data_IF_475482671764
#
_entry.id   IF_475482671764
#
_cell.length_a   1.000
_cell.length_b   1.000
_cell.length_c   1.000
_cell.angle_alpha   90.00
_cell.angle_beta   90.00
_cell.angle_gamma   90.00
#
_symmetry.space_group_name_H-M   'P 1'
#
loop_
_entity.id
_entity.type
_entity.pdbx_description
1 polymer ?
#
# COMPACT_ATOMS: atom_id res chain seq x y z
N UNK A 1 -43.15 -9.09 -19.13
CA UNK A 1 -42.70 -8.55 -18.93
C UNK A 1 -41.30 -8.92 -17.68
N UNK A 2 -40.17 -9.16 -17.91
CA UNK A 2 -39.48 -9.22 -17.00
C UNK A 2 -39.31 -8.16 -16.14
N UNK A 3 -40.00 -8.61 -14.97
CA UNK A 3 -39.68 -7.70 -13.90
C UNK A 3 -38.38 -7.21 -13.37
N UNK A 4 -38.07 -6.39 -13.75
CA UNK A 4 -36.74 -5.64 -13.60
C UNK A 4 -36.69 -5.45 -11.79
N UNK A 5 -35.15 -6.03 -11.23
CA UNK A 5 -34.89 -6.07 -9.77
C UNK A 5 -34.51 -4.98 -9.90
N UNK A 6 -34.73 -3.54 -8.44
CA UNK A 6 -34.16 -2.85 -8.78
C UNK A 6 -33.37 -2.62 -7.80
N UNK A 7 -32.23 -1.86 -7.06
CA UNK A 7 -30.89 -1.80 -6.47
C UNK A 7 -31.78 -1.65 -4.86
N UNK A 8 -33.16 -0.93 -4.62
CA UNK A 8 -33.41 -0.93 -3.59
C UNK A 8 -34.12 -1.93 -2.99
N UNK A 9 -35.28 -2.93 -4.16
CA UNK A 9 -35.81 -3.63 -4.31
C UNK A 9 -34.88 -5.17 -3.47
N UNK A 10 -33.64 -5.01 -3.85
CA UNK A 10 -32.87 -5.90 -3.67
C UNK A 10 -32.56 -5.92 -2.20
N UNK A 11 -31.80 -4.52 -1.86
CA UNK A 11 -31.55 -4.10 -0.70
C UNK A 11 -32.24 -4.29 0.31
N UNK A 12 -33.58 -3.84 0.30
CA UNK A 12 -34.86 -4.43 0.89
C UNK A 12 -35.02 -6.02 1.62
N UNK A 13 -34.97 -6.78 0.20
CA UNK A 13 -34.54 -8.16 0.02
C UNK A 13 -33.79 -8.96 1.62
N UNK A 14 -32.56 -8.31 0.93
CA UNK A 14 -31.40 -8.78 1.95
C UNK A 14 -31.40 -8.21 3.52
N UNK A 15 -32.09 -7.13 3.77
CA UNK A 15 -32.67 -6.90 4.89
C UNK A 15 -33.48 -7.18 5.93
N UNK A 16 -34.37 -8.03 4.77
CA UNK A 16 -35.87 -8.53 5.45
C UNK A 16 -36.85 -7.56 5.38
N UNK A 17 -36.83 -6.04 4.68
CA UNK A 17 -37.31 -4.89 5.07
C UNK A 17 -38.37 -4.72 3.77
N UNK A 18 -39.83 -4.42 4.29
CA UNK A 18 -40.73 -3.89 3.53
C UNK A 18 -40.75 -2.72 3.77
N UNK A 19 -41.95 -2.81 2.40
CA UNK A 19 -42.25 -1.18 1.99
C UNK A 19 -42.62 -0.45 3.13
N UNK A 20 -42.85 -0.60 4.54
CA UNK A 20 -43.52 0.15 5.22
C UNK A 20 -42.19 0.85 5.81
N UNK A 21 -41.24 -0.18 5.81
CA UNK A 21 -40.09 0.18 7.41
C UNK A 21 -39.16 0.64 6.52
N UNK A 22 -38.87 0.85 5.00
CA UNK A 22 -38.47 2.10 4.09
C UNK A 22 -39.00 3.36 4.16
N UNK A 23 -40.47 3.13 4.26
CA UNK A 23 -41.07 4.34 4.04
C UNK A 23 -41.38 5.42 5.38
N UNK A 24 -41.37 4.99 6.88
CA UNK A 24 -40.71 4.82 7.98
C UNK A 24 -39.07 6.29 7.83
N UNK A 25 -38.07 5.13 7.83
CA UNK A 25 -37.09 5.66 7.82
C UNK A 25 -36.91 6.97 6.63
N UNK A 26 -37.58 7.03 5.75
CA UNK A 26 -37.75 7.91 5.04
C UNK A 26 -38.70 9.29 5.31
N UNK A 27 -39.51 9.43 5.48
CA UNK A 27 -41.01 10.00 6.31
C UNK A 27 -41.74 10.04 5.37
N UNK A 28 -42.07 9.04 4.35
CA UNK A 28 -42.51 9.12 3.29
C UNK A 28 -44.02 7.93 3.00
N UNK A 29 -44.78 8.00 1.99
CA UNK A 29 -45.51 7.02 1.95
C UNK A 29 -45.57 5.59 1.46
N UNK A 30 -45.63 4.76 2.24
CA UNK A 30 -45.94 3.71 1.47
C UNK A 30 -45.67 3.09 0.24
N UNK A 31 -47.04 3.97 -0.35
CA UNK A 31 -47.24 3.40 -1.91
C UNK A 31 -45.88 4.25 -2.42
N UNK A 32 -45.21 5.05 -2.05
CA UNK A 32 -44.17 5.77 -2.83
C UNK A 32 -43.09 4.55 -3.26
N UNK A 33 -42.98 4.14 -2.00
CA UNK A 33 -41.36 2.77 -1.94
C UNK A 33 -41.82 2.04 -2.87
N UNK A 34 -43.08 1.26 -2.59
CA UNK A 34 -44.28 0.49 -3.87
C UNK A 34 -43.78 1.05 -5.50
N UNK A 35 -43.86 2.11 -5.63
CA UNK A 35 -43.30 2.30 -6.69
C UNK A 35 -42.49 2.71 -7.53
N UNK A 36 -41.12 2.92 -6.42
CA UNK A 36 -39.80 3.04 -6.52
C UNK A 36 -38.96 1.80 -6.59
N UNK A 37 -39.68 0.07 -6.29
CA UNK A 37 -39.17 -0.53 -6.38
C UNK A 37 -39.81 -1.81 -7.46
N UNK A 38 -40.88 -1.38 -8.16
CA UNK A 38 -41.49 -1.69 -9.44
C UNK A 38 -41.16 -0.88 -10.24
N UNK A 39 -40.62 0.38 -10.83
CA UNK A 39 -40.41 1.53 -11.53
C UNK A 39 -38.62 1.90 -11.72
N UNK A 40 -38.05 1.72 -10.77
CA UNK A 40 -36.44 1.92 -10.79
C UNK A 40 -36.44 3.46 -10.57
N UNK A 41 -37.69 4.13 -10.50
CA UNK A 41 -36.77 5.88 -10.79
C UNK A 41 -37.02 6.17 -8.72
N UNK A 42 -36.21 6.94 -8.26
CA UNK A 42 -36.12 7.67 -7.10
C UNK A 42 -35.38 9.06 -7.05
N UNK A 43 -37.01 9.71 -6.56
CA UNK A 43 -36.35 11.65 -6.45
C UNK A 43 -35.10 11.24 -5.86
N UNK A 44 -34.06 12.17 -6.20
CA UNK A 44 -32.53 12.83 -6.00
C UNK A 44 -32.28 13.47 -4.48
N UNK A 45 -33.45 13.74 -4.21
CA UNK A 45 -33.82 13.79 -2.29
C UNK A 45 -33.85 12.87 -1.66
N UNK A 46 -34.23 11.50 -2.31
CA UNK A 46 -34.23 10.11 -1.09
C UNK A 46 -33.07 9.28 -1.73
N UNK A 47 -32.25 9.70 -2.72
CA UNK A 47 -31.13 8.22 -3.21
C UNK A 47 -30.34 8.62 -2.08
N UNK A 48 -29.32 10.06 -1.66
CA UNK A 48 -28.82 9.94 -0.81
C UNK A 48 -28.89 9.74 0.87
N UNK A 49 -29.96 9.68 1.32
CA UNK A 49 -30.52 8.73 2.32
C UNK A 49 -30.30 7.85 2.67
N UNK A 50 -31.01 7.53 1.17
CA UNK A 50 -30.71 5.86 1.31
C UNK A 50 -29.61 5.14 0.56
N UNK A 51 -28.64 5.86 0.34
CA UNK A 51 -27.42 5.59 -0.15
C UNK A 51 -26.74 5.77 1.17
N UNK A 52 -26.94 6.24 2.25
CA UNK A 52 -26.01 6.49 3.51
C UNK A 52 -26.90 5.41 4.20
N UNK A 53 -28.22 5.14 4.25
CA UNK A 53 -28.91 4.06 5.46
C UNK A 53 -28.47 2.73 5.10
N UNK A 54 -27.97 2.28 3.95
CA UNK A 54 -27.69 0.88 3.23
C UNK A 54 -26.33 1.03 3.06
N UNK A 55 -25.68 2.19 3.10
CA UNK A 55 -23.99 2.35 3.31
C UNK A 55 -23.98 1.88 1.59
N UNK A 56 -24.47 2.38 0.72
CA UNK A 56 -23.77 1.77 -0.96
C UNK A 56 -24.10 3.11 -0.97
N UNK A 57 -23.38 3.41 -2.89
CA UNK A 57 -23.48 4.70 -3.60
C UNK A 57 -24.57 4.66 -4.05
N UNK A 58 -25.25 6.07 -4.44
CA UNK A 58 -26.30 6.31 -5.27
C UNK A 58 -26.62 5.75 -6.63
N UNK A 59 -25.93 5.51 -7.16
CA UNK A 59 -25.78 5.00 -8.54
C UNK A 59 -26.52 3.39 -8.23
N UNK A 60 -25.80 2.70 -7.27
CA UNK A 60 -26.70 1.37 -6.97
C UNK A 60 -27.91 1.08 -6.73
N UNK A 61 -28.36 2.01 -6.01
CA UNK A 61 -30.04 2.39 -5.79
C UNK A 61 -30.81 2.12 -7.16
N UNK A 62 -30.27 2.83 -8.11
CA UNK A 62 -30.61 3.83 -9.59
C UNK A 62 -31.17 2.57 -10.77
N UNK A 63 -29.48 1.65 -10.79
CA UNK A 63 -29.46 0.50 -11.69
C UNK A 63 -29.88 -0.10 -11.92
N UNK A 64 -30.24 -0.87 -12.48
CA UNK A 64 -31.37 -2.48 -12.75
C UNK A 64 -30.46 -3.14 -12.48
N UNK A 65 -30.55 -3.85 -11.80
CA UNK A 65 -29.67 -5.44 -11.29
C UNK A 65 -29.74 -6.31 -12.42
N UNK A 66 -28.77 -6.70 -13.04
CA UNK A 66 -28.86 -8.09 -13.96
C UNK A 66 -28.70 -9.33 -13.37
N UNK A 67 -28.95 -10.43 -14.12
CA UNK A 67 -28.84 -11.68 -13.14
C UNK A 67 -27.28 -11.85 -12.90
N UNK A 68 -26.16 -10.98 -13.46
CA UNK A 68 -24.30 -10.84 -13.75
C UNK A 68 -24.73 -10.33 -12.20
N UNK A 69 -25.44 -9.04 -12.00
CA UNK A 69 -25.31 -8.85 -10.59
C UNK A 69 -25.91 -9.17 -9.13
N UNK A 70 -26.30 -9.87 -9.60
CA UNK A 70 -27.59 -10.76 -8.56
C UNK A 70 -26.51 -12.20 -8.20
N UNK A 71 -25.45 -12.57 -9.19
CA UNK A 71 -24.58 -13.51 -8.25
C UNK A 71 -23.12 -12.97 -7.45
N UNK A 72 -23.38 -11.75 -7.77
CA UNK A 72 -21.71 -11.04 -6.94
C UNK A 72 -22.44 -10.48 -5.92
N UNK A 73 -24.15 -10.51 -5.31
CA UNK A 73 -24.29 -10.19 -4.20
C UNK A 73 -24.77 -11.77 -3.16
N UNK A 74 -24.64 -12.53 -4.34
CA UNK A 74 -24.31 -13.72 -2.90
C UNK A 74 -23.39 -14.40 -2.29
N UNK A 75 -22.04 -13.77 -2.90
CA UNK A 75 -20.57 -14.49 -2.24
C UNK A 75 -20.42 -13.08 -1.30
N UNK A 76 -21.16 -11.20 -1.03
CA UNK A 76 -20.96 -10.93 -0.04
C UNK A 76 -21.43 -10.73 1.09
N UNK A 77 -22.56 -11.74 1.38
CA UNK A 77 -22.95 -12.12 2.59
C UNK A 77 -22.21 -13.32 3.43
N UNK A 78 -21.18 -13.61 3.40
CA UNK A 78 -20.15 -13.89 3.88
C UNK A 78 -20.06 -13.35 4.61
N UNK A 79 -19.53 -13.08 6.64
CA UNK A 79 -18.95 -11.68 7.01
C UNK A 79 -17.75 -11.70 6.51
N UNK A 80 -17.54 -11.00 6.13
CA UNK A 80 -15.99 -10.31 6.15
C UNK A 80 -15.60 -9.83 7.86
N UNK A 81 -14.64 -10.57 8.43
CA UNK A 81 -14.78 -9.94 9.76
C UNK A 81 -13.67 -9.05 10.18
N UNK A 82 -14.95 -8.22 10.80
CA UNK A 82 -14.96 -7.08 11.79
C UNK A 82 -13.52 -6.62 12.15
N UNK A 83 -12.43 -6.08 11.08
CA UNK A 83 -11.29 -5.22 11.63
C UNK A 83 -11.55 -4.02 12.16
N UNK A 84 -11.65 -4.35 13.46
CA UNK A 84 -12.07 -3.14 14.40
C UNK A 84 -10.46 -2.14 14.64
N UNK A 85 -10.32 -1.09 13.99
CA UNK A 85 -9.22 -0.49 13.23
C UNK A 85 -9.29 0.86 14.35
N UNK A 86 -9.20 0.43 15.96
CA UNK A 86 -9.10 1.57 16.87
C UNK A 86 -8.27 2.68 16.72
N UNK A 87 -7.97 3.79 15.69
CA UNK A 87 -7.69 5.07 15.63
C UNK A 87 -6.03 5.48 15.43
N UNK A 88 -5.79 5.05 14.50
CA UNK A 88 -3.99 4.87 14.22
C UNK A 88 -4.12 6.05 13.35
N UNK A 89 -3.27 7.04 13.59
CA UNK A 89 -2.72 8.19 13.38
C UNK A 89 -1.15 8.52 13.66
N UNK A 90 -0.45 8.45 12.30
CA UNK A 90 1.06 8.77 12.35
C UNK A 90 2.08 7.77 13.10
N UNK A 91 2.61 6.72 12.28
CA UNK A 91 4.02 6.40 12.13
C UNK A 91 3.87 5.92 10.64
N UNK A 92 4.25 6.51 9.63
CA UNK A 92 4.63 5.49 8.10
C UNK A 92 3.28 4.44 8.02
N UNK A 93 2.59 4.89 7.37
CA UNK A 93 1.78 3.94 6.35
C UNK A 93 1.50 4.91 5.05
N UNK A 94 2.52 3.89 4.49
CA UNK A 94 2.52 4.03 3.05
C UNK A 94 1.18 4.57 2.20
N UNK A 95 0.36 5.01 1.34
CA UNK A 95 -0.50 4.83 0.94
C UNK A 95 -0.14 4.50 -0.55
N UNK A 96 -0.98 4.11 -1.30
CA UNK A 96 -0.25 4.16 -2.42
C UNK A 96 -1.50 4.57 -4.02
N UNK A 97 -0.42 5.64 -4.55
CA UNK A 97 -1.23 6.13 -5.59
C UNK A 97 -1.10 5.80 -6.90
N UNK A 98 -2.02 5.98 -7.92
CA UNK A 98 -2.43 5.69 -8.87
C UNK A 98 -1.77 6.79 -10.22
N UNK A 99 -1.40 6.75 -10.53
CA UNK A 99 -0.79 8.36 -11.94
C UNK A 99 -0.36 7.41 -13.20
N UNK A 100 -1.62 7.54 -13.86
CA UNK A 100 -2.33 7.63 -15.46
C UNK A 100 -1.25 8.45 -15.93
N UNK A 101 -0.40 8.07 -17.40
CA UNK A 101 0.23 8.53 -18.27
C UNK A 101 -0.55 7.99 -19.53
N UNK A 102 -1.39 7.98 -20.16
CA UNK A 102 -1.26 7.30 -21.00
C UNK A 102 -1.82 8.37 -21.97
N UNK A 103 -2.07 9.46 -21.77
CA UNK A 103 -2.38 10.67 -23.01
C UNK A 103 -1.01 11.53 -23.34
N UNK A 104 -0.93 11.88 -24.29
CA UNK A 104 0.13 12.31 -25.23
C UNK A 104 0.61 13.33 -24.66
N UNK A 105 0.05 14.45 -23.34
CA UNK A 105 0.93 15.69 -22.56
C UNK A 105 1.10 14.89 -21.94
N UNK A 106 1.16 13.91 -20.84
CA UNK A 106 1.41 13.36 -19.50
C UNK A 106 2.66 12.56 -20.02
N UNK A 107 2.24 11.70 -21.65
CA UNK A 107 3.71 10.84 -21.93
C UNK A 107 5.07 11.69 -22.04
N UNK A 108 4.61 13.25 -22.43
CA UNK A 108 5.78 13.92 -22.45
C UNK A 108 6.44 14.41 -21.21
N UNK A 109 5.24 14.55 -20.37
CA UNK A 109 5.83 15.48 -19.33
C UNK A 109 6.77 14.15 -18.20
N UNK A 110 6.10 12.82 -18.37
CA UNK A 110 7.05 11.79 -17.58
C UNK A 110 8.48 11.65 -18.30
N UNK A 111 8.56 11.56 -18.96
CA UNK A 111 9.95 11.56 -20.05
C UNK A 111 10.56 12.89 -19.86
N UNK A 112 10.42 14.23 -19.50
CA UNK A 112 10.80 15.22 -19.34
C UNK A 112 11.60 15.69 -18.09
N UNK A 113 10.36 15.08 -16.81
CA UNK A 113 10.47 15.63 -15.41
C UNK A 113 10.18 14.58 -14.35
N UNK A 114 10.76 13.04 -15.05
CA UNK A 114 10.88 11.75 -14.60
C UNK A 114 12.14 11.00 -14.70
N UNK A 115 11.89 10.39 -16.25
CA UNK A 115 13.27 10.21 -17.01
C UNK A 115 14.31 11.02 -16.69
N UNK A 116 14.08 12.27 -17.01
CA UNK A 116 14.99 13.64 -17.36
C UNK A 116 14.84 14.09 -15.64
N UNK A 117 15.32 13.88 -14.48
CA UNK A 117 15.29 14.30 -13.54
C UNK A 117 15.92 16.06 -13.53
N UNK A 118 15.49 16.83 -12.83
CA UNK A 118 15.38 18.52 -12.80
C UNK A 118 16.35 19.13 -11.70
N UNK A 119 17.00 19.80 -11.95
CA UNK A 119 17.92 20.78 -11.22
C UNK A 119 16.82 21.60 -10.19
N UNK A 120 17.01 21.32 -8.61
CA UNK A 120 16.67 21.77 -7.77
C UNK A 120 16.49 23.03 -8.02
N UNK A 121 17.44 23.98 -8.63
CA UNK A 121 17.62 25.44 -8.03
C UNK A 121 16.76 25.88 -9.36
N UNK A 122 16.81 25.29 -10.45
CA UNK A 122 15.27 26.08 -11.49
C UNK A 122 14.31 26.06 -10.77
N UNK A 123 14.05 25.95 -9.45
CA UNK A 123 12.76 26.03 -8.95
C UNK A 123 12.49 26.95 -8.51
N UNK A 124 13.91 27.82 -7.87
CA UNK A 124 13.94 28.85 -7.09
C UNK A 124 13.35 30.16 -7.32
N UNK A 125 12.70 31.02 -8.18
CA UNK A 125 11.94 32.01 -8.80
C UNK A 125 10.32 31.14 -8.60
N UNK A 126 10.03 30.13 -8.69
CA UNK A 126 8.70 29.68 -8.70
C UNK A 126 8.26 28.43 -7.60
N UNK A 127 9.05 29.01 -6.38
CA UNK A 127 8.62 28.42 -4.88
C UNK A 127 9.13 29.55 -4.11
N UNK A 128 8.70 29.06 -2.43
CA UNK A 128 9.07 29.90 -1.72
C UNK A 128 10.09 29.83 -0.85
N UNK A 129 11.22 30.53 -0.23
CA UNK A 129 12.71 30.35 0.01
C UNK A 129 12.98 29.23 0.96
N UNK A 130 12.04 29.07 1.82
CA UNK A 130 11.58 27.70 2.67
C UNK A 130 11.34 26.52 2.17
N UNK A 131 10.74 26.15 1.21
CA UNK A 131 10.51 25.15 0.05
C UNK A 131 11.65 25.08 -0.48
N UNK A 132 12.51 25.77 -1.35
CA UNK A 132 13.82 25.66 -1.91
C UNK A 132 14.69 25.12 -0.33
N UNK A 133 15.01 25.47 0.61
CA UNK A 133 15.79 25.26 1.82
C UNK A 133 15.48 23.56 1.95
N UNK A 134 14.22 23.01 2.13
CA UNK A 134 13.64 21.81 2.35
C UNK A 134 14.25 20.64 1.09
N UNK A 135 13.81 21.45 -0.13
CA UNK A 135 14.13 20.66 -1.43
C UNK A 135 15.80 20.21 -1.50
N UNK A 136 16.76 21.39 -0.99
CA UNK A 136 18.40 21.40 -1.02
C UNK A 136 18.58 20.09 -0.02
N UNK A 137 17.84 20.51 1.23
CA UNK A 137 18.08 19.26 1.99
C UNK A 137 18.20 18.07 2.25
N UNK A 138 16.50 17.65 1.39
CA UNK A 138 16.21 16.27 0.77
C UNK A 138 17.02 15.96 -0.70
N UNK A 139 17.43 16.88 -1.35
CA UNK A 139 18.37 16.31 -2.71
C UNK A 139 19.82 16.87 -2.71
N UNK A 140 20.31 16.71 -1.96
CA UNK A 140 21.86 17.08 -1.47
C UNK A 140 22.84 17.27 -3.32
N UNK A 141 22.11 15.86 -4.19
CA UNK A 141 22.54 16.35 -5.45
C UNK A 141 22.22 16.98 -6.33
N UNK A 142 21.50 17.78 -5.72
CA UNK A 142 20.66 19.20 -6.86
C UNK A 142 19.56 18.71 -7.22
N UNK A 143 19.33 17.49 -8.34
CA UNK A 143 18.59 16.59 -8.75
C UNK A 143 17.04 15.99 -8.58
N UNK A 144 16.31 15.96 -8.61
CA UNK A 144 15.03 15.69 -8.41
C UNK A 144 14.14 15.29 -9.60
N UNK A 145 12.84 14.18 -9.38
CA UNK A 145 11.73 14.17 -10.12
C UNK A 145 10.63 14.77 -9.85
N UNK A 146 10.02 15.28 -10.29
CA UNK A 146 8.69 16.09 -10.40
C UNK A 146 7.27 15.98 -11.45
N UNK A 147 6.19 15.68 -10.60
CA UNK A 147 5.31 15.91 -11.27
C UNK A 147 4.03 16.77 -10.79
N UNK A 148 2.70 16.79 -11.56
CA UNK A 148 1.99 17.99 -11.63
C UNK A 148 0.65 17.57 -11.59
N UNK A 149 -0.12 17.56 -11.42
CA UNK A 149 -1.87 17.28 -11.20
C UNK A 149 -2.24 18.35 -11.48
N UNK A 150 -3.76 18.61 -12.42
CA UNK A 150 -4.49 19.83 -12.37
C UNK A 150 -5.53 19.50 -11.51
N UNK A 151 -6.30 20.73 -10.88
CA UNK A 151 -7.37 20.68 -9.68
C UNK A 151 -8.99 19.86 -10.40
N UNK A 152 -8.99 19.90 -11.52
CA UNK A 152 -9.85 18.21 -12.10
C UNK A 152 -11.43 19.45 -11.68
N UNK A 153 -12.40 18.28 -13.00
CA UNK A 153 -13.58 19.02 -12.53
C UNK A 153 -13.91 18.91 -10.95
N UNK A 154 -14.65 20.16 -10.49
CA UNK A 154 -15.19 20.24 -9.00
C UNK A 154 -14.21 19.93 -8.09
N UNK A 155 -12.73 19.92 -8.57
CA UNK A 155 -11.15 19.99 -7.28
C UNK A 155 -11.44 18.42 -7.20
N UNK A 156 -11.92 17.40 -8.00
CA UNK A 156 -11.57 16.00 -7.74
C UNK A 156 -10.37 15.41 -7.67
N UNK A 157 -9.30 15.59 -8.34
CA UNK A 157 -8.29 15.70 -8.67
C UNK A 157 -7.49 16.49 -7.71
N UNK A 158 -7.53 17.41 -7.75
CA UNK A 158 -6.97 17.98 -5.97
C UNK A 158 -7.02 17.72 -4.72
N UNK A 159 -8.93 16.90 -4.80
CA UNK A 159 -8.98 16.65 -3.33
C UNK A 159 -8.09 14.96 -3.54
N UNK A 160 -7.95 14.25 -4.48
CA UNK A 160 -6.41 13.54 -4.47
C UNK A 160 -5.18 13.77 -3.90
N UNK A 161 -5.02 14.87 -4.69
CA UNK A 161 -3.41 14.79 -3.87
C UNK A 161 -3.94 15.73 -2.71
N UNK A 162 -4.34 16.21 -2.12
CA UNK A 162 -4.80 16.47 -0.56
C UNK A 162 -4.67 15.42 0.10
N UNK A 163 -4.97 14.33 -0.09
CA UNK A 163 -4.29 13.46 0.59
C UNK A 163 -3.00 12.53 0.20
N UNK A 164 -2.41 13.18 -0.43
CA UNK A 164 -0.69 12.69 0.10
C UNK A 164 0.18 12.84 0.87
N UNK A 165 0.54 12.18 1.23
CA UNK A 165 1.35 11.80 2.51
C UNK A 165 2.84 11.96 1.94
N UNK A 166 3.91 12.47 2.65
CA UNK A 166 5.43 12.15 2.13
C UNK A 166 5.87 10.64 2.29
N UNK A 167 6.35 10.20 1.74
CA UNK A 167 6.61 8.50 1.71
C UNK A 167 5.71 7.83 0.83
N UNK A 168 4.16 8.60 0.39
CA UNK A 168 3.50 7.57 -0.33
C UNK A 168 4.27 6.74 -1.66
N UNK A 169 4.27 6.01 -1.75
CA UNK A 169 4.48 5.10 -3.27
C UNK A 169 3.46 5.26 -4.09
N UNK A 170 3.93 5.88 -5.76
CA UNK A 170 3.10 6.48 -6.96
C UNK A 170 3.69 5.56 -7.82
N UNK A 171 2.37 4.63 -8.61
CA UNK A 171 2.55 4.04 -9.34
C UNK A 171 2.59 5.09 -10.88
N UNK A 172 3.30 4.77 -11.25
CA UNK A 172 3.08 5.48 -12.97
C UNK A 172 2.23 4.14 -13.44
N UNK A 173 1.24 4.43 -14.65
CA UNK A 173 0.34 3.54 -15.48
C UNK A 173 0.47 4.10 -16.72
N UNK A 174 0.80 3.36 -17.61
CA UNK A 174 0.74 3.25 -18.78
C UNK A 174 0.73 1.85 -19.88
N UNK A 175 -0.53 1.89 -20.97
CA UNK A 175 -0.90 0.65 -22.00
C UNK A 175 -0.87 -0.67 -20.84
N UNK A 176 -1.65 -0.85 -19.91
CA UNK A 176 -2.61 -1.58 -19.15
C UNK A 176 -1.31 -2.08 -18.57
N UNK A 177 -0.30 -1.09 -17.67
CA UNK A 177 0.86 -1.84 -16.99
C UNK A 177 1.69 -0.59 -15.94
N UNK A 178 1.44 -0.94 -15.08
CA UNK A 178 2.62 -0.03 -13.87
C UNK A 178 4.07 0.00 -14.47
N UNK A 179 4.49 0.79 -15.02
CA UNK A 179 5.83 0.47 -15.50
C UNK A 179 6.84 1.06 -14.88
N UNK A 180 6.55 2.30 -13.80
CA UNK A 180 7.38 2.76 -12.98
C UNK A 180 6.68 2.47 -11.28
N UNK A 181 8.02 2.76 -10.60
CA UNK A 181 7.43 3.37 -8.86
C UNK A 181 8.38 4.37 -8.56
N UNK A 182 7.83 4.96 -7.87
CA UNK A 182 8.60 6.58 -7.27
C UNK A 182 7.70 6.16 -5.88
N UNK A 183 8.60 7.30 -4.91
CA UNK A 183 7.93 7.57 -3.77
C UNK A 183 7.78 8.92 -3.69
N UNK A 184 6.66 9.74 -2.86
CA UNK A 184 6.17 10.93 -2.61
C UNK A 184 7.78 11.91 -1.89
N UNK A 185 8.44 12.96 -2.26
CA UNK A 185 9.15 13.22 -1.61
C UNK A 185 9.46 14.62 -0.94
N UNK A 186 7.82 15.05 -1.84
CA UNK A 186 7.94 16.80 -1.17
C UNK A 186 6.44 17.04 -1.57
N UNK A 187 6.14 17.96 -1.44
CA UNK A 187 4.42 18.81 -1.99
C UNK A 187 4.27 20.10 -1.99
N UNK A 188 3.95 21.21 -3.46
CA UNK A 188 4.05 22.30 -3.37
C UNK A 188 2.73 22.50 -4.29
N UNK A 189 2.41 23.89 -4.00
CA UNK A 189 1.92 24.31 -5.32
C UNK A 189 1.91 25.53 -5.73
N UNK A 190 2.69 25.28 -7.46
CA UNK A 190 2.96 26.55 -8.34
C UNK A 190 2.71 26.53 -9.37
N UNK A 191 1.49 27.51 -9.96
CA UNK A 191 1.07 27.29 -11.18
C UNK A 191 2.92 28.11 -12.27
N UNK A 192 3.29 28.94 -11.52
CA UNK A 192 4.52 29.20 -12.00
C UNK A 192 5.27 28.17 -12.84
N UNK A 193 5.95 27.07 -11.71
CA UNK A 193 6.35 26.10 -11.88
C UNK A 193 6.25 24.83 -12.97
N UNK A 194 4.62 24.96 -13.17
CA UNK A 194 4.08 24.37 -14.00
C UNK A 194 4.26 24.55 -15.36
N UNK A 195 4.23 25.84 -15.34
CA UNK A 195 3.98 27.00 -16.87
C UNK A 195 5.73 26.62 -17.72
N UNK A 196 6.86 26.68 -16.35
CA UNK A 196 8.10 26.49 -16.40
C UNK A 196 8.27 24.97 -17.02
N UNK A 197 7.68 23.88 -16.52
CA UNK A 197 8.71 22.61 -16.60
C UNK A 197 6.78 22.13 -17.77
N UNK A 198 6.62 22.06 -18.19
CA UNK A 198 5.17 21.90 -18.87
C UNK A 198 4.70 22.80 -20.30
N UNK A 199 4.75 23.87 -19.69
CA UNK A 199 4.38 24.88 -20.65
C UNK A 199 2.75 25.33 -20.66
N UNK A 200 2.30 24.96 -19.80
CA UNK A 200 0.86 25.02 -18.66
C UNK A 200 0.79 25.08 -17.60
N UNK A 201 0.07 26.19 -16.93
CA UNK A 201 -0.37 26.32 -15.49
C UNK A 201 -1.14 25.40 -15.12
N UNK A 202 -1.58 24.82 -15.22
CA UNK A 202 -2.69 24.01 -15.64
C UNK A 202 -2.68 22.60 -14.44
N UNK A 203 -0.87 22.17 -14.14
CA UNK A 203 -0.35 21.01 -13.47
C UNK A 203 -0.09 22.23 -12.25
N UNK A 204 -0.76 22.41 -11.77
CA UNK A 204 -0.45 23.11 -10.38
C UNK A 204 -0.09 22.49 -9.16
N UNK A 205 -0.82 21.77 -8.90
CA UNK A 205 -0.45 20.89 -7.66
C UNK A 205 0.71 19.92 -8.06
N UNK A 206 1.78 20.09 -7.60
CA UNK A 206 3.17 19.14 -7.63
C UNK A 206 3.59 18.65 -6.56
N UNK A 207 4.06 17.78 -6.77
CA UNK A 207 4.74 16.29 -5.91
C UNK A 207 6.10 16.24 -6.71
N UNK A 208 7.12 15.78 -6.16
CA UNK A 208 8.63 16.04 -5.97
C UNK A 208 9.04 14.03 -5.65
N UNK A 209 9.86 14.02 -6.46
CA UNK A 209 9.38 12.56 -6.19
C UNK A 209 11.32 11.81 -5.80
N UNK A 210 11.20 11.15 -5.57
CA UNK A 210 12.66 10.20 -5.29
C UNK A 210 12.82 8.47 -5.52
N UNK A 211 14.21 8.04 -5.31
CA UNK A 211 13.63 6.58 -5.45
C UNK A 211 12.61 5.81 -6.79
N UNK A 212 13.42 6.01 -7.66
CA UNK A 212 12.66 5.95 -9.14
C UNK A 212 12.83 4.79 -9.35
N UNK A 213 12.02 3.78 -9.96
CA UNK A 213 12.73 2.61 -10.16
C UNK A 213 11.83 2.15 -11.48
N UNK A 214 12.19 1.01 -12.41
CA UNK A 214 11.62 0.33 -13.67
C UNK A 214 10.26 -0.16 -12.50
N UNK A 215 9.28 -0.65 -13.05
CA UNK A 215 8.38 -1.74 -12.27
C UNK A 215 7.52 -2.49 -13.31
N UNK A 216 7.28 -3.91 -13.00
CA UNK A 216 6.37 -4.16 -14.19
C UNK A 216 5.47 -4.50 -13.47
N UNK A 217 3.86 -4.33 -13.25
CA UNK A 217 2.92 -5.17 -12.61
C UNK A 217 1.75 -4.87 -14.04
N UNK A 218 1.52 -5.77 -14.34
CA UNK A 218 0.16 -5.75 -15.12
C UNK A 218 -1.28 -5.27 -14.77
N UNK A 219 -2.33 -4.68 -15.22
CA UNK A 219 -3.32 -4.05 -14.71
C UNK A 219 -4.26 -5.28 -13.68
N UNK A 220 -4.31 -6.19 -14.44
CA UNK A 220 -5.11 -7.48 -14.50
C UNK A 220 -4.96 -7.94 -13.26
N UNK A 221 -3.38 -8.19 -12.84
CA UNK A 221 -3.00 -8.29 -11.27
C UNK A 221 -3.37 -7.53 -10.39
N UNK A 222 -3.16 -5.93 -10.47
CA UNK A 222 -3.42 -5.31 -10.05
C UNK A 222 -4.91 -5.31 -9.33
N UNK A 223 -5.65 -5.52 -10.23
CA UNK A 223 -7.33 -5.49 -10.28
C UNK A 223 -7.79 -6.76 -9.80
N UNK A 224 -7.04 -8.06 -9.36
CA UNK A 224 -7.18 -9.55 -8.71
C UNK A 224 -6.97 -8.74 -7.45
N UNK A 225 -5.97 -8.17 -7.24
CA UNK A 225 -5.61 -7.81 -5.58
C UNK A 225 -6.80 -6.48 -4.81
N UNK A 226 -6.88 -5.49 -6.05
CA UNK A 226 -7.52 -4.29 -4.94
C UNK A 226 -8.90 -4.32 -5.50
N UNK A 227 -9.97 -5.31 -6.32
CA UNK A 227 -11.11 -5.38 -7.10
C UNK A 227 -11.16 -6.56 -6.54
N UNK A 228 -10.52 -7.78 -6.44
CA UNK A 228 -11.27 -9.10 -7.39
C UNK A 228 -11.54 -9.91 -8.16
N UNK A 229 -11.35 -8.68 -9.30
CA UNK A 229 -11.80 -8.74 -10.61
C UNK A 229 -10.40 -9.19 -11.81
N UNK A 230 -10.28 -10.16 -12.43
CA UNK A 230 -9.64 -10.59 -13.77
C UNK A 230 -9.86 -9.91 -14.52
N UNK A 231 -10.40 -8.49 -14.47
CA UNK A 231 -10.91 -8.07 -16.09
C UNK A 231 -9.65 -6.82 -16.00
N UNK A 232 -9.43 -6.53 -17.17
CA UNK A 232 -8.15 -5.19 -17.23
C UNK A 232 -8.57 -4.09 -17.22
N UNK A 233 -9.69 -3.87 -16.45
CA UNK A 233 -9.99 -2.17 -16.75
C UNK A 233 -9.08 -1.01 -16.06
N UNK A 234 -8.83 0.12 -17.03
CA UNK A 234 -7.32 0.64 -17.19
C UNK A 234 -7.83 1.43 -15.38
N UNK A 235 -6.80 2.13 -15.21
CA UNK A 235 -6.59 3.33 -14.11
C UNK A 235 -7.49 4.28 -14.76
N UNK A 236 -8.21 5.02 -14.75
CA UNK A 236 -9.03 6.36 -15.60
C UNK A 236 -8.85 7.47 -15.20
N UNK A 237 -7.93 7.62 -13.85
CA UNK A 237 -7.35 8.95 -13.08
C UNK A 237 -7.30 8.55 -12.01
N UNK A 238 -5.86 10.06 -11.71
CA UNK A 238 -5.36 10.21 -10.62
C UNK A 238 -6.10 9.50 -9.28
N UNK A 239 -5.33 9.11 -8.62
CA UNK A 239 -6.23 8.55 -7.37
C UNK A 239 -5.04 8.23 -6.17
N UNK A 240 -5.14 8.46 -4.74
CA UNK A 240 -4.99 7.45 -3.85
C UNK A 240 -5.83 6.64 -3.11
N UNK A 241 -5.37 5.72 -3.04
CA UNK A 241 -6.07 4.16 -2.73
C UNK A 241 -6.58 4.60 -1.10
N UNK A 242 -7.54 3.74 -0.79
CA UNK A 242 -7.70 3.70 0.99
C UNK A 242 -6.48 2.99 0.88
N UNK A 243 -6.46 3.24 2.78
CA UNK A 243 -5.50 2.82 3.59
C UNK A 243 -5.47 1.05 3.40
N UNK A 244 -6.95 0.30 2.97
CA UNK A 244 -6.77 -1.27 2.95
C UNK A 244 -5.93 -1.63 2.04
N UNK A 245 -6.86 -0.75 0.45
CA UNK A 245 -6.22 -1.36 -0.69
C UNK A 245 -4.91 -0.96 -0.75
N UNK A 246 -4.59 0.09 -0.38
CA UNK A 246 -2.81 0.43 -0.24
C UNK A 246 -2.01 -0.93 0.59
N UNK A 247 -2.21 -1.46 1.18
CA UNK A 247 -1.89 -2.59 2.43
C UNK A 247 -2.49 -3.55 1.37
N UNK A 248 -3.54 -3.79 0.73
CA UNK A 248 -3.24 -5.42 -0.24
C UNK A 248 -2.51 -4.90 -1.50
N UNK A 249 -1.92 -3.68 -1.99
CA UNK A 249 -1.02 -3.66 -2.93
C UNK A 249 0.59 -3.75 -2.53
N UNK A 250 0.35 -3.41 -0.93
CA UNK A 250 2.05 -3.49 -1.00
C UNK A 250 2.09 -4.81 -0.34
N UNK A 251 1.37 -5.34 0.42
CA UNK A 251 1.79 -6.80 0.39
C UNK A 251 1.81 -7.72 -0.57
N UNK A 252 0.93 -7.91 -1.19
CA UNK A 252 0.71 -8.37 -2.97
C UNK A 252 2.23 -8.49 -3.77
N UNK A 253 2.54 -7.38 -3.77
CA UNK A 253 4.09 -6.87 -4.49
C UNK A 253 4.98 -6.45 -3.85
N UNK A 254 5.29 -6.88 -2.52
CA UNK A 254 6.05 -6.26 -1.68
C UNK A 254 6.83 -4.90 -2.14
N UNK A 255 5.92 -3.85 -2.30
CA UNK A 255 6.31 -2.24 -2.48
C UNK A 255 7.62 -2.45 -1.17
N UNK A 256 7.61 -2.40 -0.18
CA UNK A 256 8.49 -2.24 1.10
C UNK A 256 9.76 -3.15 0.73
N UNK A 257 10.01 -4.26 0.27
CA UNK A 257 11.20 -4.78 0.13
C UNK A 257 12.24 -4.28 -0.79
N UNK A 258 11.46 -3.87 -2.04
CA UNK A 258 12.21 -3.18 -2.99
C UNK A 258 12.90 -2.02 -2.77
N UNK A 259 12.14 -1.23 -1.79
CA UNK A 259 12.51 -0.19 -1.23
C UNK A 259 13.96 -0.40 -0.35
N UNK A 260 14.18 -0.96 0.19
CA UNK A 260 14.93 -1.33 1.50
C UNK A 260 16.05 -1.73 0.86
N UNK A 261 16.47 -2.64 -0.02
CA UNK A 261 17.53 -3.21 -1.05
C UNK A 261 18.30 -1.66 -1.76
N UNK A 262 18.04 -1.01 -2.08
CA UNK A 262 18.60 0.37 -2.60
C UNK A 262 19.12 1.21 -1.41
N UNK A 263 19.14 0.97 -0.64
CA UNK A 263 19.68 2.30 0.78
C UNK A 263 20.65 1.33 1.47
N UNK A 264 20.43 -0.05 1.70
CA UNK A 264 21.52 -0.83 2.40
C UNK A 264 22.56 -0.59 2.09
N UNK A 265 23.05 -0.60 0.79
CA UNK A 265 24.07 -0.62 0.07
C UNK A 265 24.88 0.99 0.19
N UNK A 266 24.18 2.21 1.05
CA UNK A 266 24.37 3.67 1.11
C UNK A 266 24.84 3.64 2.35
N UNK A 267 24.00 2.78 3.60
CA UNK A 267 24.26 3.05 4.55
C UNK A 267 25.56 2.41 5.46
N UNK A 268 26.69 1.46 4.42
CA UNK A 268 27.71 0.73 4.86
C UNK A 268 28.79 1.96 4.98
N UNK A 269 28.77 3.00 4.83
CA UNK A 269 29.83 3.94 4.39
C UNK A 269 30.49 4.70 6.16
N UNK A 270 29.73 4.40 7.03
CA UNK A 270 29.52 5.18 8.04
C UNK A 270 28.83 4.45 9.42
N UNK A 271 29.94 3.58 10.57
CA UNK A 271 29.53 3.38 11.94
C UNK A 271 30.79 2.45 12.48
N UNK A 272 30.72 3.66 13.70
CA UNK A 272 31.61 3.14 14.91
C UNK A 272 30.10 2.14 15.49
N UNK A 273 30.69 1.09 16.38
CA UNK A 273 30.11 0.58 17.00
C UNK A 273 29.42 0.72 17.47
N UNK A 274 27.70 1.25 17.86
CA UNK A 274 27.13 0.90 18.69
C UNK A 274 26.20 0.54 19.92
N UNK A 275 26.65 0.08 21.10
CA UNK A 275 26.12 -0.64 21.97
C UNK A 275 24.72 -0.66 21.91
N UNK A 276 24.00 -2.48 21.93
CA UNK A 276 22.84 -2.54 21.97
C UNK A 276 21.68 -1.68 22.57
N UNK A 277 22.37 -0.91 23.98
CA UNK A 277 21.53 0.01 24.59
C UNK A 277 21.12 1.64 23.98
N UNK A 278 22.58 1.95 22.93
CA UNK A 278 22.50 3.42 22.17
C UNK A 278 21.29 3.14 21.45
N UNK A 279 21.07 1.57 20.71
CA UNK A 279 20.26 1.20 19.52
C UNK A 279 18.81 1.31 20.29
N UNK A 280 18.69 0.68 20.89
CA UNK A 280 16.70 0.55 21.52
C UNK A 280 17.13 2.17 22.40
N UNK A 281 17.41 3.03 22.98
CA UNK A 281 17.64 4.25 23.11
C UNK A 281 16.98 5.13 21.73
N UNK A 282 17.86 5.09 20.88
CA UNK A 282 17.86 5.37 19.38
C UNK A 282 16.10 4.92 19.13
N UNK A 283 15.83 3.80 18.95
CA UNK A 283 14.61 3.26 18.55
C UNK A 283 13.21 4.14 19.86
N UNK A 284 13.54 4.23 21.01
CA UNK A 284 12.85 4.87 21.63
C UNK A 284 12.50 6.51 21.35
N UNK A 285 13.61 6.65 20.98
CA UNK A 285 13.72 8.19 20.11
C UNK A 285 12.95 8.45 19.16
N UNK A 286 12.76 7.48 18.37
CA UNK A 286 11.80 7.88 17.48
C UNK A 286 10.01 7.53 17.87
N UNK A 287 9.86 6.82 18.55
CA UNK A 287 7.89 7.27 19.59
C UNK A 287 7.97 8.01 19.53
N UNK A 288 8.72 9.09 20.39
CA UNK A 288 8.78 10.56 21.05
C UNK A 288 8.54 11.35 20.40
N UNK A 289 9.15 11.40 19.22
CA UNK A 289 9.57 11.72 18.07
C UNK A 289 8.17 12.74 17.28
N UNK A 290 7.23 13.68 18.26
CA UNK A 290 6.15 13.84 17.22
C UNK A 290 6.15 15.41 16.73
N UNK A 291 7.58 15.70 16.04
CA UNK A 291 7.57 16.51 15.38
C UNK A 291 7.33 16.07 13.91
N UNK A 292 6.36 16.84 13.37
CA UNK A 292 6.22 16.69 11.78
C UNK A 292 6.09 15.69 11.03
N UNK A 293 5.12 15.22 10.99
CA UNK A 293 5.03 14.51 9.68
C UNK A 293 5.41 14.71 7.85
N UNK A 294 6.60 15.55 8.11
CA UNK A 294 7.00 15.88 7.02
C UNK A 294 8.16 15.07 6.95
N UNK A 295 8.90 14.23 7.68
CA UNK A 295 9.89 13.52 7.87
C UNK A 295 10.10 11.89 8.05
N UNK A 296 8.45 12.04 7.37
CA UNK A 296 8.48 10.00 7.56
C UNK A 296 9.56 9.03 6.76
N UNK A 297 9.64 9.74 5.73
CA UNK A 297 10.68 8.82 5.22
C UNK A 297 12.22 8.81 5.87
N UNK A 298 12.70 9.66 6.20
CA UNK A 298 13.69 9.77 7.61
C UNK A 298 13.70 8.95 8.50
N UNK A 299 12.32 8.95 9.47
CA UNK A 299 11.92 8.07 10.37
C UNK A 299 12.20 6.74 9.90
N UNK A 300 11.51 5.98 8.80
CA UNK A 300 11.53 5.00 8.25
C UNK A 300 13.33 4.61 8.16
N UNK A 301 13.67 5.50 6.78
CA UNK A 301 15.39 4.86 6.96
C UNK A 301 16.16 5.06 8.33
N UNK A 302 15.85 5.97 8.82
CA UNK A 302 16.45 5.25 10.46
C UNK A 302 16.29 4.22 10.97
N UNK A 303 14.44 4.02 11.18
CA UNK A 303 14.49 2.79 11.68
C UNK A 303 14.70 1.39 11.17
N UNK A 304 14.85 1.47 9.68
CA UNK A 304 15.34 0.15 9.35
C UNK A 304 16.96 -0.02 9.46
N UNK A 305 17.30 1.58 9.26
CA UNK A 305 19.14 1.22 9.87
C UNK A 305 19.39 0.63 11.17
N UNK A 306 18.26 1.23 12.32
CA UNK A 306 18.75 0.83 13.33
C UNK A 306 18.05 -0.80 13.41
N UNK A 307 17.51 -1.23 12.98
CA UNK A 307 16.89 -2.69 13.09
C UNK A 307 18.21 -3.39 12.50
N UNK A 308 18.35 -3.26 11.42
CA UNK A 308 19.67 -3.41 10.60
C UNK A 308 20.94 -3.45 11.86
N UNK A 309 21.28 -2.82 12.20
CA UNK A 309 22.16 -1.97 12.93
C UNK A 309 22.25 -3.17 14.50
N UNK A 310 20.77 -3.35 15.01
CA UNK A 310 20.86 -4.62 15.95
C UNK A 310 20.71 -6.04 15.52
N UNK A 311 20.54 -6.21 14.46
CA UNK A 311 20.67 -7.76 14.07
C UNK A 311 22.33 -8.03 13.92
N UNK A 312 22.74 -6.53 12.94
CA UNK A 312 23.89 -7.33 12.37
C UNK A 312 25.21 -6.89 13.47
N UNK A 313 25.27 -5.95 14.08
CA UNK A 313 25.96 -5.27 14.91
C UNK A 313 27.80 -4.82 14.50
N UNK A 314 27.70 -4.88 13.24
CA UNK A 314 28.88 -4.57 12.29
C UNK A 314 29.52 -5.96 12.07
N UNK A 315 28.73 -6.85 12.31
CA UNK A 315 29.98 -8.01 12.03
C UNK A 315 30.03 -8.58 10.35
N UNK A 316 31.11 -8.92 10.09
CA UNK A 316 31.64 -9.25 8.91
C UNK A 316 31.11 -10.25 8.41
N UNK A 317 29.82 -10.67 9.10
CA UNK A 317 29.13 -12.46 8.46
C UNK A 317 28.47 -13.21 9.40
N UNK A 318 26.72 -12.70 8.92
CA UNK A 318 25.65 -13.21 9.73
C UNK A 318 24.88 -14.48 8.98
N UNK A 319 24.15 -14.94 10.00
CA UNK A 319 23.89 -16.45 10.05
C UNK A 319 22.18 -15.58 9.40
N UNK A 320 21.91 -16.36 8.34
CA UNK A 320 20.30 -16.56 8.02
C UNK A 320 20.10 -17.26 9.11
N UNK A 321 18.61 -17.15 9.62
CA UNK A 321 17.45 -17.68 10.60
C UNK A 321 16.98 -18.97 10.11
N UNK A 322 16.66 -19.54 8.33
CA UNK A 322 16.42 -19.82 7.94
C UNK A 322 17.36 -20.94 7.36
N UNK A 323 17.97 -21.07 6.32
CA UNK A 323 19.26 -21.70 5.93
C UNK A 323 20.35 -22.32 7.14
N UNK A 324 20.17 -21.13 7.96
CA UNK A 324 21.69 -21.23 8.75
C UNK A 324 23.44 -21.06 7.78
N UNK A 325 23.33 -20.53 6.91
CA UNK A 325 24.09 -20.32 5.92
C UNK A 325 24.41 -18.78 6.67
N UNK A 326 26.14 -19.02 6.70
CA UNK A 326 26.77 -17.48 7.45
C UNK A 326 27.55 -16.93 5.99
N UNK A 327 27.21 -15.70 5.89
CA UNK A 327 27.27 -14.79 4.31
C UNK A 327 27.50 -13.42 5.13
N UNK A 328 27.85 -12.59 4.12
CA UNK A 328 28.31 -11.13 4.38
C UNK A 328 26.76 -10.29 4.26
N UNK A 329 26.77 -9.46 5.29
CA UNK A 329 25.73 -8.52 5.85
C UNK A 329 25.10 -8.16 4.04
N UNK A 330 25.17 -8.12 2.99
CA UNK A 330 25.27 -7.23 1.88
C UNK A 330 24.45 -8.45 1.13
N UNK A 331 23.97 -9.58 1.63
CA UNK A 331 23.78 -10.63 1.33
C UNK A 331 22.25 -11.89 2.32
N UNK A 332 22.11 -10.52 3.45
CA UNK A 332 21.21 -10.74 4.51
C UNK A 332 20.43 -9.34 4.68
N UNK A 333 19.01 -10.00 4.52
CA UNK A 333 17.97 -9.02 4.35
C UNK A 333 17.90 -8.61 6.21
N UNK A 334 16.86 -7.46 6.84
CA UNK A 334 16.60 -7.04 8.13
C UNK A 334 14.90 -7.90 8.11
N UNK A 335 14.47 -9.43 7.19
CA UNK A 335 13.29 -9.44 7.28
C UNK A 335 12.31 -9.08 8.38
N UNK A 336 10.92 -8.47 7.98
CA UNK A 336 9.89 -8.49 9.14
C UNK A 336 9.62 -9.94 9.41
N UNK A 337 9.20 -10.69 10.58
CA UNK A 337 8.16 -11.65 10.69
C UNK A 337 7.15 -11.55 10.22
N UNK A 338 6.46 -10.33 11.06
CA UNK A 338 5.15 -10.05 10.60
C UNK A 338 5.52 -8.41 9.64
N UNK A 339 4.76 -8.52 8.79
CA UNK A 339 4.75 -7.57 7.47
C UNK A 339 4.61 -6.43 7.98
N UNK A 340 5.73 -5.66 7.69
CA UNK A 340 5.68 -4.04 8.52
C UNK A 340 4.26 -3.23 8.07
N UNK A 341 3.95 -3.17 7.02
CA UNK A 341 2.56 -2.79 6.40
C UNK A 341 1.28 -3.21 7.51
N UNK A 342 1.66 -4.27 8.35
CA UNK A 342 0.46 -4.82 9.52
C UNK A 342 0.81 -4.32 10.97
N UNK A 343 2.08 -3.53 10.82
CA UNK A 343 2.47 -3.48 11.92
C UNK A 343 2.17 -2.48 12.70
N UNK A 344 1.58 -2.13 14.04
CA UNK A 344 1.41 -0.89 14.90
C UNK A 344 2.76 0.09 14.62
N UNK A 345 2.44 0.88 15.58
CA UNK A 345 3.92 1.96 15.36
C UNK A 345 4.97 1.27 16.44
N UNK A 346 4.44 0.83 17.84
CA UNK A 346 5.43 -0.21 18.53
C UNK A 346 5.88 -1.41 17.95
N UNK A 347 4.91 -1.89 17.01
CA UNK A 347 5.38 -3.27 16.98
C UNK A 347 6.44 -2.62 15.56
N UNK A 348 6.51 -1.64 14.66
CA UNK A 348 7.56 -1.77 13.85
C UNK A 348 9.03 -1.26 14.37
N UNK A 349 8.58 -0.71 15.89
CA UNK A 349 10.26 -0.06 16.60
C UNK A 349 10.73 -1.42 17.24
N UNK A 350 9.88 -2.07 17.37
CA UNK A 350 10.39 -3.60 18.26
C UNK A 350 11.59 -4.43 17.70
N UNK A 351 12.78 -4.75 18.13
CA UNK A 351 13.57 -5.67 17.69
C UNK A 351 13.31 -6.77 17.38
N UNK A 352 12.29 -7.27 18.38
CA UNK A 352 11.71 -8.97 17.89
C UNK A 352 10.83 -9.25 16.47
N UNK A 353 10.42 -7.72 15.89
CA UNK A 353 9.40 -8.04 14.89
C UNK A 353 10.41 -8.22 13.68
N UNK A 354 12.10 -8.57 13.88
CA UNK A 354 12.86 -8.51 12.45
C UNK A 354 13.95 -9.84 12.66
N UNK A 355 14.32 -10.53 11.49
CA UNK A 355 15.12 -11.79 11.76
C UNK A 355 16.15 -11.74 10.32
N UNK A 356 17.42 -12.27 10.35
CA UNK A 356 18.12 -12.08 9.34
C UNK A 356 17.94 -13.31 8.11
N UNK A 357 17.51 -12.88 6.97
CA UNK A 357 17.01 -13.83 5.91
C UNK A 357 18.00 -13.58 4.80
N UNK A 358 18.19 -14.64 4.14
CA UNK A 358 19.18 -13.98 3.21
C UNK A 358 18.59 -14.05 1.51
N UNK A 359 19.05 -13.42 0.60
CA UNK A 359 18.97 -13.05 -0.47
C UNK A 359 18.41 -13.88 -1.56
N UNK A 360 19.37 -14.91 -1.07
CA UNK A 360 19.49 -16.19 -1.81
C UNK A 360 18.42 -17.32 -1.85
N UNK A 361 17.12 -16.55 -0.96
CA UNK A 361 16.34 -17.39 -1.76
C UNK A 361 15.10 -17.20 -0.55
N UNK A 362 15.68 -17.22 0.88
CA UNK A 362 14.83 -17.57 2.22
C UNK A 362 14.19 -16.46 2.83
N UNK A 363 14.70 -15.12 2.29
CA UNK A 363 13.75 -13.82 2.81
C UNK A 363 12.30 -14.01 1.73
N UNK A 364 12.65 -14.45 0.40
CA UNK A 364 11.80 -14.20 -0.65
C UNK A 364 10.79 -15.44 -0.32
N UNK A 365 10.72 -16.72 0.22
CA UNK A 365 10.05 -17.74 0.52
C UNK A 365 9.44 -17.49 1.81
N UNK A 366 10.22 -16.80 2.71
CA UNK A 366 9.44 -16.43 4.14
C UNK A 366 8.32 -15.43 3.57
N UNK A 367 8.77 -13.96 3.21
CA UNK A 367 7.78 -13.05 2.63
C UNK A 367 6.88 -13.49 1.49
N UNK A 368 6.78 -14.60 0.64
CA UNK A 368 5.75 -15.01 -0.12
C UNK A 368 4.57 -15.63 0.76
N UNK A 369 4.89 -16.08 2.05
CA UNK A 369 4.59 -17.29 3.02
C UNK A 369 4.74 -18.45 2.71
N UNK A 370 5.59 -19.32 1.46
CA UNK A 370 6.08 -20.57 1.62
C UNK A 370 6.38 -21.16 2.45
N UNK A 371 7.11 -20.58 2.71
CA UNK A 371 7.59 -21.24 4.66
C UNK A 371 7.05 -20.18 5.50
N UNK A 372 7.06 -20.82 6.22
CA UNK A 372 5.91 -19.99 7.83
C UNK A 372 6.70 -20.98 8.95
N UNK A 373 6.57 -19.90 9.58
CA UNK A 373 7.08 -20.67 11.30
C UNK A 373 6.14 -21.28 12.02
N UNK A 374 5.66 -22.57 12.65
CA UNK A 374 4.53 -23.11 13.23
C UNK A 374 4.80 -22.37 14.61
N UNK A 375 3.38 -22.58 16.10
CA UNK A 375 3.50 -22.28 17.45
C UNK A 375 4.94 -23.21 18.11
N UNK A 376 5.59 -24.21 17.27
CA UNK A 376 6.37 -25.09 18.23
C UNK A 376 7.83 -24.81 17.32
N UNK A 377 8.07 -23.42 16.50
CA UNK A 377 9.16 -23.34 16.03
C UNK A 377 9.92 -24.06 14.83
N UNK A 378 9.21 -24.31 14.55
CA UNK A 378 9.59 -24.92 13.18
C UNK A 378 9.00 -24.65 11.82
N UNK A 379 10.34 -24.45 10.66
CA UNK A 379 9.86 -23.43 9.44
C UNK A 379 8.53 -25.28 9.02
N UNK A 380 7.91 -24.50 8.31
CA UNK A 380 6.81 -25.59 7.44
C UNK A 380 6.78 -24.65 6.28
N UNK A 381 6.47 -25.77 4.75
CA UNK A 381 6.13 -25.14 3.84
C UNK A 381 4.37 -25.58 3.71
N UNK A 382 3.85 -24.30 3.18
CA UNK A 382 2.72 -24.05 2.98
C UNK A 382 1.55 -24.60 1.68
N UNK A 383 2.83 -24.66 0.51
CA UNK A 383 2.09 -25.59 -0.48
C UNK A 383 1.80 -26.69 -0.35
N UNK A 384 2.06 -27.60 0.84
CA UNK A 384 1.41 -29.08 1.03
C UNK A 384 0.04 -28.32 1.68
N UNK A 385 -0.30 -27.61 2.63
CA UNK A 385 -1.44 -27.52 3.40
C UNK A 385 -2.51 -27.39 2.53
N UNK A 386 -3.98 -27.83 2.73
CA UNK A 386 -5.27 -27.24 2.15
C UNK A 386 -5.65 -27.47 0.78
N UNK A 387 -4.88 -28.66 0.56
CA UNK A 387 -5.21 -29.09 -1.17
C UNK A 387 -4.73 -28.35 -1.80
N UNK A 388 -3.14 -27.85 -2.02
CA UNK A 388 -2.61 -26.79 -2.46
C UNK A 388 -1.65 -27.85 -3.31
N UNK A 389 -1.26 -27.30 -4.58
CA UNK A 389 -0.53 -27.95 -5.70
C UNK A 389 1.14 -28.05 -5.44
N UNK A 390 1.90 -28.49 -4.82
CA UNK A 390 2.85 -28.73 -4.44
C UNK A 390 4.13 -27.51 -5.88
N UNK A 391 5.23 -26.76 -5.11
CA UNK A 391 5.95 -26.56 -6.16
C UNK A 391 6.47 -27.16 -6.28
N UNK A 392 7.43 -27.50 -8.10
CA UNK A 392 8.46 -28.80 -8.37
C UNK A 392 9.25 -27.92 -8.89
N UNK A 393 10.45 -28.38 -8.82
CA UNK A 393 12.26 -28.40 -9.49
C UNK A 393 12.64 -27.72 -8.30
N UNK A 394 13.25 -26.50 -8.45
CA UNK A 394 14.15 -25.95 -7.46
C UNK A 394 13.85 -25.34 -6.30
N UNK A 395 12.22 -24.67 -6.69
CA UNK A 395 11.53 -24.42 -5.89
C UNK A 395 10.84 -25.47 -4.93
N UNK A 396 10.52 -26.46 -5.04
CA UNK A 396 9.93 -27.75 -4.63
C UNK A 396 10.89 -28.02 -3.14
N UNK A 397 12.32 -28.28 -3.88
CA UNK A 397 13.75 -28.70 -3.75
C UNK A 397 13.83 -27.90 -2.23
N UNK A 398 13.87 -26.83 -2.13
CA UNK A 398 14.09 -25.69 -1.55
C UNK A 398 13.21 -25.68 0.00
N UNK A 399 12.41 -25.63 -0.38
CA UNK A 399 10.91 -25.52 0.32
C UNK A 399 11.01 -26.94 1.41
N UNK A 400 10.98 -28.31 0.80
CA UNK A 400 11.95 -29.60 1.01
C UNK A 400 12.71 -29.22 2.19
N UNK A 401 13.54 -28.67 1.40
CA UNK A 401 14.71 -29.35 2.36
C UNK A 401 14.80 -27.66 3.69
N UNK A 402 14.05 -26.94 4.02
CA UNK A 402 13.83 -26.40 5.28
C UNK A 402 12.40 -26.70 5.75
N UNK A 403 11.08 -27.34 5.36
CA UNK A 403 10.41 -27.88 6.12
C UNK A 403 10.89 -28.94 7.08
N UNK A 404 10.04 -28.77 8.61
CA UNK A 404 10.34 -29.38 9.61
C UNK A 404 12.40 -28.57 9.82
N UNK A 405 13.00 -27.80 9.31
CA UNK A 405 13.93 -26.95 10.38
C UNK A 405 13.63 -25.99 11.29
N UNK A 406 14.31 -26.37 12.37
CA UNK A 406 13.94 -25.03 13.48
C UNK A 406 14.20 -24.11 13.01
N UNK A 407 13.87 -22.97 13.78
CA UNK A 407 13.44 -21.82 13.18
C UNK A 407 14.83 -21.09 14.52
N UNK A 408 16.05 -20.57 14.74
CA UNK A 408 16.84 -20.35 15.03
C UNK A 408 16.43 -18.65 16.45
N UNK A 409 15.53 -18.23 15.30
CA UNK A 409 14.97 -16.59 16.10
C UNK A 409 13.75 -17.12 16.32
N UNK A 410 12.51 -18.17 16.54
CA UNK A 410 11.55 -18.42 17.32
C UNK A 410 11.83 -18.52 18.99
N UNK A 411 11.23 -17.63 19.88
CA UNK A 411 11.49 -17.25 20.98
C UNK A 411 10.29 -16.67 21.82
N UNK A 412 10.07 -16.76 23.02
CA UNK A 412 8.51 -16.10 23.50
C UNK A 412 8.54 -14.81 23.15
N UNK A 413 9.64 -13.81 22.96
CA UNK A 413 9.09 -12.61 22.33
C UNK A 413 8.87 -12.60 20.97
N UNK A 414 9.51 -13.30 20.25
CA UNK A 414 9.09 -13.08 18.77
C UNK A 414 7.74 -13.86 18.29
N UNK A 415 7.06 -15.01 19.06
CA UNK A 415 6.17 -16.20 18.94
C UNK A 415 4.90 -14.96 18.56
N UNK A 416 4.24 -14.16 18.84
CA UNK A 416 3.42 -13.33 18.24
C UNK A 416 3.23 -12.81 16.83
N UNK A 417 4.48 -12.43 16.59
CA UNK A 417 4.98 -12.24 14.97
C UNK A 417 4.72 -13.47 13.93
N UNK A 418 5.43 -14.45 14.84
CA UNK A 418 5.44 -15.66 14.04
C UNK A 418 3.83 -16.17 13.84
N UNK A 419 3.16 -15.85 14.69
CA UNK A 419 1.94 -16.70 14.83
C UNK A 419 1.19 -15.65 14.02
N UNK A 420 1.31 -14.69 13.55
CA UNK A 420 0.64 -13.76 12.95
C UNK A 420 1.00 -13.84 11.56
N UNK A 421 2.14 -14.28 11.21
CA UNK A 421 2.59 -14.52 9.64
C UNK A 421 2.07 -15.74 9.24
N UNK A 422 1.99 -16.56 10.25
CA UNK A 422 1.33 -18.11 9.76
C UNK A 422 -0.08 -18.24 9.93
N UNK A 423 -1.07 -17.21 10.24
CA UNK A 423 -2.16 -16.64 10.42
C UNK A 423 -2.72 -16.45 9.36
N UNK A 424 -1.71 -15.40 9.08
CA UNK A 424 -2.25 -14.23 7.25
C UNK A 424 -1.37 -15.11 6.40
N UNK A 425 -1.06 -16.12 6.23
CA UNK A 425 -0.44 -16.87 5.37
C UNK A 425 -1.04 -18.15 4.91
N UNK A 426 -1.97 -18.41 5.79
CA UNK A 426 -1.95 -20.47 6.28
C UNK A 426 -3.86 -19.97 6.50
N UNK A 427 -4.12 -19.63 7.09
CA UNK A 427 -5.40 -19.13 7.84
C UNK A 427 -6.85 -18.41 6.92
N UNK A 428 -6.39 -17.82 5.56
CA UNK A 428 -7.32 -17.67 4.87
C UNK A 428 -8.34 -17.57 4.63
#
# INVERSE_FOLDING_TARGET
MKQVMTGLHYLMNVKGQKNKDVAEILGISTQAVSLWTKKGTIPKKHLERLANHYKVSQEYLVNPLTADTISVIKKDATPVMEITHNGLATYGDFNVVLQPTSDKVARTNFKNTIRQLRDVEEFAEYVKAEELADLRAIFPEGKCAVWGVKSGANDATKKQYDKLELGDFVLFYQDKHFYNRAIVAYKLHSPGLSEHLWGDPIFEHVYILQDIHPYNLSVVRFNEVVYGKSEDFPVMGFRVLSHEQSLQVIDAFDLEGEYVDSHAAILEASSEKRSREEILKALLALENNKELNRDTKRKYRVEQSLLREFLFNGEKAVVCGCCQTKLSPDFIATAHIKKRSHCSNEEKLDVNVVMPLCYLGCDMLFEKGLLVVDSSGYFRRTDMMDNAVPYEGRVGALLGEYDNKSCLYWKEETAPYFEWHYNHHVMK
#
